data_IF_891609820361
#
_entry.id   IF_891609820361
#
_cell.length_a   1.000
_cell.length_b   1.000
_cell.length_c   1.000
_cell.angle_alpha   90.00
_cell.angle_beta   90.00
_cell.angle_gamma   90.00
#
_symmetry.space_group_name_H-M   'P 1'
#
loop_
_entity.id
_entity.type
_entity.pdbx_description
1 polymer ?
#
# COMPACT_ATOMS: atom_id res chain seq x y z
N UNK A 1 -8.46 -13.33 -11.64
CA UNK A 1 -8.59 -13.28 -10.21
C UNK A 1 -8.02 -12.09 -9.79
N UNK A 2 -8.96 -11.92 -8.72
CA UNK A 2 -8.73 -10.77 -8.15
C UNK A 2 -7.69 -10.66 -6.98
N UNK A 3 -7.07 -11.47 -6.34
CA UNK A 3 -5.91 -11.85 -5.42
C UNK A 3 -4.85 -11.03 -5.73
N UNK A 4 -4.93 -10.81 -7.02
CA UNK A 4 -3.08 -9.84 -7.03
C UNK A 4 -3.67 -8.38 -7.81
N UNK A 5 -5.20 -7.92 -7.19
CA UNK A 5 -5.17 -6.58 -7.67
C UNK A 5 -5.70 -5.87 -6.27
N UNK A 6 -5.39 -4.45 -6.57
CA UNK A 6 -6.43 -3.68 -5.06
C UNK A 6 -6.91 -2.33 -5.88
N UNK A 7 -7.31 -1.51 -4.96
CA UNK A 7 -8.30 -0.88 -6.10
C UNK A 7 -7.81 0.53 -4.71
N UNK A 8 -7.10 1.97 -5.47
CA UNK A 8 -6.42 2.76 -4.48
C UNK A 8 -6.72 3.98 -5.03
N UNK A 9 -5.95 4.80 -4.02
CA UNK A 9 -5.47 6.49 -4.65
C UNK A 9 -3.82 6.02 -4.90
N UNK A 10 -3.71 5.83 -6.54
CA UNK A 10 -2.76 5.67 -7.39
C UNK A 10 -2.24 6.26 -8.30
N UNK A 11 -0.84 6.95 -8.06
CA UNK A 11 0.22 7.99 -8.81
C UNK A 11 0.74 6.92 -9.72
N UNK A 12 0.10 7.34 -11.06
CA UNK A 12 0.67 6.66 -12.65
C UNK A 12 1.35 7.43 -12.70
N UNK A 13 1.44 8.96 -12.93
CA UNK A 13 2.76 9.02 -13.30
C UNK A 13 3.41 10.75 -12.21
N UNK A 14 4.86 10.76 -12.21
CA UNK A 14 4.80 12.22 -11.58
C UNK A 14 4.48 13.69 -11.92
N UNK A 15 3.55 14.41 -11.33
CA UNK A 15 3.01 15.49 -11.76
C UNK A 15 3.48 16.17 -10.37
N UNK A 16 3.35 17.64 -10.65
CA UNK A 16 3.61 18.98 -9.59
C UNK A 16 2.26 18.78 -8.67
N UNK A 17 1.42 18.66 -9.30
CA UNK A 17 -0.08 19.09 -8.93
C UNK A 17 -1.50 18.10 -8.83
N UNK A 18 -0.57 16.99 -8.64
CA UNK A 18 -1.41 15.89 -8.60
C UNK A 18 -2.21 14.86 -9.49
N UNK A 19 -2.07 15.69 -11.16
CA UNK A 19 -3.23 15.68 -12.04
C UNK A 19 -3.17 14.14 -12.46
N UNK A 20 -1.98 13.27 -11.77
CA UNK A 20 -2.00 12.29 -12.76
C UNK A 20 -1.90 10.96 -11.67
N UNK A 21 -2.72 11.92 -10.54
CA UNK A 21 -3.03 10.39 -9.11
C UNK A 21 -4.80 10.71 -8.84
N UNK A 22 -4.67 9.27 -9.30
CA UNK A 22 -6.16 9.09 -9.05
C UNK A 22 -6.86 7.64 -8.75
N UNK A 23 -8.02 7.73 -8.49
CA UNK A 23 -8.95 6.27 -8.11
C UNK A 23 -8.39 5.00 -8.89
N UNK A 24 -7.98 3.90 -8.58
CA UNK A 24 -7.31 3.09 -9.95
C UNK A 24 -7.19 2.03 -9.26
N UNK A 25 -6.91 0.35 -9.98
CA UNK A 25 -6.84 -0.27 -9.80
C UNK A 25 -5.28 -0.58 -9.61
N UNK A 26 -4.51 -1.03 -8.73
CA UNK A 26 -3.20 -1.97 -8.81
C UNK A 26 -2.40 -3.14 -8.88
N UNK A 27 -1.41 -3.22 -9.35
CA UNK A 27 -1.10 -5.00 -9.23
C UNK A 27 -0.38 -5.16 -7.78
N UNK A 28 -0.84 -5.75 -6.54
CA UNK A 28 0.22 -6.04 -5.47
C UNK A 28 1.29 -6.76 -5.66
N UNK A 29 2.52 -6.71 -4.65
CA UNK A 29 3.56 -7.20 -4.88
C UNK A 29 2.92 -8.73 -4.75
N UNK A 30 3.94 -9.45 -5.06
CA UNK A 30 3.84 -10.91 -5.15
C UNK A 30 3.90 -11.35 -3.34
N UNK A 31 3.14 -12.41 -3.25
CA UNK A 31 2.60 -12.57 -1.91
C UNK A 31 3.74 -14.00 -1.91
N UNK A 32 4.58 -13.94 -0.91
CA UNK A 32 5.51 -14.97 -0.73
C UNK A 32 5.67 -15.74 0.73
N UNK A 33 5.95 -16.83 1.44
CA UNK A 33 5.60 -17.26 2.43
C UNK A 33 6.37 -16.42 3.65
N UNK A 34 7.15 -15.19 3.69
CA UNK A 34 6.88 -14.75 4.90
C UNK A 34 6.27 -13.25 4.70
N UNK A 35 4.91 -13.14 3.63
CA UNK A 35 4.39 -12.16 3.42
C UNK A 35 3.04 -12.03 4.67
N UNK A 36 2.79 -10.99 4.61
CA UNK A 36 1.22 -10.78 5.10
C UNK A 36 0.39 -9.62 4.16
N UNK A 37 -0.70 -10.47 4.16
CA UNK A 37 -1.60 -9.30 3.42
C UNK A 37 -3.05 -8.91 4.42
N UNK A 38 -3.40 -7.52 3.92
CA UNK A 38 -3.58 -6.78 5.24
C UNK A 38 -4.97 -6.12 4.34
N UNK A 39 -6.57 -6.30 5.09
CA UNK A 39 -7.29 -5.35 4.50
C UNK A 39 -7.26 -4.07 4.90
N UNK A 40 -7.14 -3.10 4.29
CA UNK A 40 -7.03 -1.50 5.23
C UNK A 40 -8.74 -1.28 5.35
N UNK A 41 -8.62 -0.83 6.88
CA UNK A 41 -9.78 -0.27 7.58
C UNK A 41 -9.68 1.08 7.35
N UNK A 42 -8.12 1.97 7.83
CA UNK A 42 -8.17 3.48 8.40
C UNK A 42 -6.53 3.48 7.79
N UNK A 43 -6.19 4.86 6.85
CA UNK A 43 -5.16 4.85 6.45
C UNK A 43 -5.17 6.82 6.78
N UNK A 44 -3.76 7.58 6.47
CA UNK A 44 -3.60 8.36 6.57
C UNK A 44 -2.80 8.50 5.46
N UNK A 45 -2.90 10.13 5.07
CA UNK A 45 -2.24 10.80 3.65
C UNK A 45 -1.07 11.79 4.37
N UNK A 46 0.13 11.96 4.44
CA UNK A 46 1.37 12.52 5.12
C UNK A 46 1.93 13.58 4.38
N UNK A 47 2.58 14.75 4.38
CA UNK A 47 3.22 14.94 3.60
C UNK A 47 4.34 14.66 2.96
N UNK A 48 5.05 13.61 2.68
CA UNK A 48 6.03 12.74 2.39
C UNK A 48 4.99 12.27 0.58
N UNK A 49 3.99 11.82 0.83
CA UNK A 49 3.16 11.10 0.20
C UNK A 49 2.73 12.12 -1.54
N UNK A 50 3.03 13.28 -0.60
CA UNK A 50 2.91 14.51 -1.69
C UNK A 50 3.52 14.61 -2.36
N UNK A 51 5.20 14.33 -1.75
CA UNK A 51 6.24 14.57 -2.00
C UNK A 51 6.90 13.58 -3.30
N UNK A 52 6.56 12.17 -2.86
CA UNK A 52 6.34 10.73 -3.92
C UNK A 52 6.15 11.54 -5.25
N UNK A 53 4.80 12.38 -5.13
CA UNK A 53 3.88 12.27 -6.56
C UNK A 53 4.65 12.79 -7.31
N UNK A 54 5.72 13.82 -6.68
CA UNK A 54 6.46 15.08 -7.36
C UNK A 54 7.79 14.42 -7.77
N UNK A 55 8.13 13.80 -7.37
CA UNK A 55 9.68 12.63 -7.33
C UNK A 55 10.37 13.47 -6.62
N UNK A 56 10.06 13.93 -5.64
CA UNK A 56 11.11 15.17 -4.53
C UNK A 56 11.42 14.21 -3.07
N UNK A 57 10.81 13.20 -2.90
CA UNK A 57 10.98 12.38 -1.95
C UNK A 57 12.01 11.80 -2.16
N UNK A 58 12.77 11.13 -0.86
CA UNK A 58 14.10 10.66 -1.06
C UNK A 58 14.06 8.67 -1.60
N UNK A 59 12.53 8.19 -1.00
CA UNK A 59 12.04 7.25 -1.53
C UNK A 59 11.37 7.24 -2.61
N UNK A 60 11.45 6.66 -3.41
CA UNK A 60 11.05 6.99 -4.78
C UNK A 60 10.35 5.60 -5.73
N UNK A 61 9.22 5.04 -5.00
CA UNK A 61 8.69 4.04 -5.87
C UNK A 61 8.26 4.04 -7.26
N UNK A 62 9.00 2.45 -7.52
CA UNK A 62 7.95 2.66 -9.02
C UNK A 62 6.93 2.95 -9.53
N UNK A 63 6.64 3.55 -10.34
CA UNK A 63 5.20 4.17 -11.25
C UNK A 63 4.88 2.34 -11.67
N UNK A 64 3.19 2.06 -11.73
CA UNK A 64 2.55 2.72 -10.85
C UNK A 64 2.53 2.67 -8.93
N UNK A 65 1.99 3.51 -8.52
CA UNK A 65 2.26 3.00 -6.98
C UNK A 65 0.94 4.08 -6.27
N UNK A 66 0.42 3.11 -5.20
CA UNK A 66 -0.64 3.97 -4.15
C UNK A 66 0.02 4.51 -3.52
N UNK A 67 -0.16 5.42 -3.10
CA UNK A 67 -0.09 6.53 -2.10
C UNK A 67 -0.48 6.00 -0.70
N UNK A 68 0.48 6.43 0.76
CA UNK A 68 0.27 6.10 1.81
C UNK A 68 1.06 5.58 2.31
N UNK A 69 1.54 5.91 3.76
CA UNK A 69 2.75 5.47 4.25
C UNK A 69 2.19 4.55 5.40
N UNK A 70 1.01 4.40 5.78
CA UNK A 70 0.44 4.16 7.10
C UNK A 70 -0.65 4.22 7.06
N UNK A 71 -1.01 2.58 8.10
CA UNK A 71 -2.55 2.05 7.86
C UNK A 71 -3.07 1.21 9.16
N UNK A 72 -4.05 0.90 9.27
CA UNK A 72 -4.30 0.08 10.64
C UNK A 72 -5.42 -1.17 9.42
N UNK A 73 -5.50 -2.34 9.85
CA UNK A 73 -6.73 -3.01 9.11
C UNK A 73 -6.38 -4.92 9.83
N UNK A 74 -7.02 -5.72 8.77
CA UNK A 74 -6.92 -7.02 9.69
C UNK A 74 -6.25 -7.53 8.61
N UNK A 75 -5.61 -8.76 9.36
CA UNK A 75 -4.83 -9.93 8.39
C UNK A 75 -5.64 -10.42 7.88
N UNK A 76 -5.81 -10.83 6.61
CA UNK A 76 -6.55 -11.42 5.42
C UNK A 76 -5.62 -12.95 4.92
N UNK A 77 -4.56 -12.64 5.05
CA UNK A 77 -4.14 -13.97 4.35
C UNK A 77 -2.12 -13.69 4.74
N UNK A 78 -1.50 -15.24 5.64
CA UNK A 78 -0.26 -15.06 5.86
C UNK A 78 0.70 -16.23 5.31
N UNK A 79 1.74 -16.08 5.07
CA UNK A 79 2.93 -16.82 4.37
C UNK A 79 3.07 -17.51 5.16
N UNK A 80 3.28 -18.97 4.47
CA UNK A 80 3.74 -19.80 5.28
C UNK A 80 4.62 -19.54 6.78
N UNK A 81 5.46 -18.57 6.18
CA UNK A 81 6.80 -18.73 7.63
C UNK A 81 6.26 -17.68 8.48
N UNK A 82 4.83 -17.09 8.14
CA UNK A 82 4.53 -15.93 9.60
C UNK A 82 3.89 -17.04 10.36
N UNK A 83 4.40 -16.89 11.75
CA UNK A 83 3.92 -17.63 12.68
C UNK A 83 2.89 -16.92 14.10
N UNK A 84 4.04 -15.87 14.01
CA UNK A 84 3.59 -14.74 15.44
C UNK A 84 2.13 -13.56 15.20
N UNK A 85 1.37 -14.03 13.85
CA UNK A 85 0.34 -13.40 13.59
C UNK A 85 -0.50 -14.22 13.02
N UNK A 86 -2.31 -14.17 12.91
CA UNK A 86 -3.61 -14.86 12.68
C UNK A 86 -3.95 -14.15 11.70
N UNK A 87 -5.36 -14.83 11.07
CA UNK A 87 -5.82 -14.19 10.08
C UNK A 87 -7.24 -13.97 11.00
N UNK A 88 -7.52 -12.76 11.19
CA UNK A 88 -8.48 -11.61 11.60
C UNK A 88 -7.80 -10.91 12.72
N UNK A 89 -6.41 -11.12 12.81
CA UNK A 89 -5.98 -9.89 13.89
C UNK A 89 -6.35 -8.99 13.35
N UNK A 90 -5.93 -7.87 14.33
CA UNK A 90 -6.17 -6.07 13.60
C UNK A 90 -4.77 -6.12 14.03
N UNK A 91 -4.33 -5.10 12.85
CA UNK A 91 -2.84 -4.66 13.01
C UNK A 91 -2.48 -2.89 12.23
N UNK A 92 -1.82 -2.88 12.73
CA UNK A 92 -1.24 -1.24 12.28
C UNK A 92 -0.16 -1.73 11.78
N UNK A 93 0.61 -0.81 10.91
CA UNK A 93 1.57 -1.12 10.00
C UNK A 93 2.54 0.39 9.11
N UNK A 94 3.16 0.54 9.33
CA UNK A 94 3.83 2.23 8.59
C UNK A 94 5.78 1.60 9.02
N UNK A 95 5.99 3.68 8.79
CA UNK A 95 7.54 3.30 8.65
C UNK A 95 8.31 3.19 7.66
N UNK A 96 7.30 3.57 6.19
CA UNK A 96 8.64 3.20 5.22
C UNK A 96 7.38 2.98 4.24
N UNK A 97 7.68 3.42 3.01
CA UNK A 97 6.70 2.47 1.54
C UNK A 97 5.34 3.56 1.11
N UNK A 98 4.85 2.65 0.55
CA UNK A 98 3.56 3.35 -0.18
C UNK A 98 2.38 2.28 -0.11
N UNK A 99 1.33 2.72 -0.49
CA UNK A 99 0.52 1.75 -0.74
C UNK A 99 -0.72 1.37 0.12
N UNK A 100 -0.96 2.57 1.38
CA UNK A 100 -1.70 2.20 2.41
C UNK A 100 -3.32 2.40 2.26
N UNK A 101 -3.45 3.84 1.26
CA UNK A 101 -4.25 4.15 0.54
C UNK A 101 -4.68 3.50 -1.03
N UNK A 102 -5.44 2.25 -0.20
CA UNK A 102 -6.21 0.97 -0.84
C UNK A 102 -6.72 0.05 -0.25
N UNK A 103 -7.38 -0.65 -1.00
CA UNK A 103 -8.52 -1.59 -0.12
C UNK A 103 -7.56 -3.36 0.64
N UNK A 104 -6.53 -2.84 -0.55
CA UNK A 104 -5.38 -4.27 0.54
C UNK A 104 -4.16 -3.70 0.55
N UNK A 105 -3.18 -4.13 0.91
CA UNK A 105 -1.76 -4.22 1.27
C UNK A 105 -1.01 -5.28 1.23
N UNK A 106 0.19 -5.39 0.79
CA UNK A 106 0.78 -6.38 1.16
C UNK A 106 2.46 -5.77 1.70
N UNK A 107 2.45 -5.28 2.62
CA UNK A 107 3.37 -4.66 3.13
C UNK A 107 5.01 -5.32 3.08
#
# INVERSE_FOLDING_TARGET
>A
MTDHTTYGLVCSELSEDLSKTNLGELRLDLFEKNSVKIKIKAASLNFPDLLMTQGKYQNKPNLPFALGMEGAGIIEKLGSDVSHLKEGDEVMFGGWGHGAIAKSIIP
#
